data_IF_578705482900
#
_entry.id   IF_578705482900
#
_cell.length_a   1.000
_cell.length_b   1.000
_cell.length_c   1.000
_cell.angle_alpha   90.00
_cell.angle_beta   90.00
_cell.angle_gamma   90.00
#
_symmetry.space_group_name_H-M   'P 1'
#
loop_
_entity.id
_entity.type
_entity.pdbx_description
1 polymer ?
#
# COMPACT_ATOMS: atom_id res chain seq x y z
N UNK A 1 23.24 -33.33 -82.34
CA UNK A 1 22.89 -34.11 -81.74
C UNK A 1 23.68 -34.44 -80.27
N UNK A 2 23.38 -33.77 -78.92
CA UNK A 2 23.22 -34.64 -77.72
C UNK A 2 22.62 -33.86 -76.52
N UNK A 3 22.49 -34.55 -75.81
CA UNK A 3 21.69 -34.05 -74.66
C UNK A 3 21.77 -32.92 -73.37
N UNK A 4 20.52 -32.65 -72.38
CA UNK A 4 20.96 -32.64 -71.49
C UNK A 4 20.80 -31.20 -70.74
N UNK A 5 20.54 -30.51 -69.73
CA UNK A 5 19.46 -31.03 -69.02
C UNK A 5 18.91 -29.54 -67.87
N UNK A 6 18.03 -29.76 -67.56
CA UNK A 6 17.03 -28.53 -66.78
C UNK A 6 17.82 -28.64 -65.64
N UNK A 7 17.74 -27.39 -64.83
CA UNK A 7 17.48 -27.29 -63.19
C UNK A 7 17.47 -25.40 -62.89
N UNK A 8 16.31 -25.52 -62.61
CA UNK A 8 15.78 -24.71 -61.83
C UNK A 8 16.99 -23.78 -60.58
N UNK A 9 17.36 -22.94 -60.15
CA UNK A 9 17.32 -22.93 -58.89
C UNK A 9 17.91 -21.60 -58.35
N UNK A 10 16.30 -21.12 -57.76
CA UNK A 10 16.20 -19.83 -57.10
C UNK A 10 17.31 -19.79 -55.83
N UNK A 11 17.85 -18.10 -55.71
CA UNK A 11 19.22 -17.89 -54.20
C UNK A 11 18.56 -16.55 -54.14
N UNK A 12 17.54 -16.72 -53.21
CA UNK A 12 17.64 -16.08 -51.66
C UNK A 12 18.23 -15.40 -51.31
N UNK A 13 17.47 -14.17 -50.85
CA UNK A 13 17.39 -12.83 -50.26
C UNK A 13 18.18 -13.15 -48.56
N UNK A 14 19.43 -12.78 -48.33
CA UNK A 14 19.55 -13.47 -46.60
C UNK A 14 18.85 -12.20 -46.51
N UNK A 15 17.82 -11.88 -46.13
CA UNK A 15 17.22 -10.79 -44.56
C UNK A 15 17.90 -11.58 -43.38
N UNK A 16 18.61 -11.08 -42.76
CA UNK A 16 19.28 -11.33 -41.40
C UNK A 16 17.71 -10.73 -40.45
N UNK A 17 16.92 -11.14 -40.07
CA UNK A 17 16.37 -10.85 -38.88
C UNK A 17 16.45 -11.08 -37.79
N UNK A 18 17.16 -9.79 -36.98
CA UNK A 18 17.81 -9.36 -35.66
C UNK A 18 16.68 -9.71 -34.85
N UNK A 19 16.26 -10.94 -34.26
CA UNK A 19 15.20 -10.76 -33.27
C UNK A 19 15.64 -10.26 -32.01
N UNK A 20 15.47 -9.00 -31.64
CA UNK A 20 15.35 -8.77 -30.49
C UNK A 20 14.76 -9.01 -29.59
N UNK A 21 15.02 -10.54 -28.93
CA UNK A 21 14.77 -10.61 -27.24
C UNK A 21 14.49 -9.62 -26.50
N UNK A 22 13.39 -8.81 -26.58
CA UNK A 22 13.01 -7.75 -25.51
C UNK A 22 13.05 -8.96 -23.98
N UNK A 23 13.55 -9.02 -22.86
CA UNK A 23 13.14 -9.91 -22.05
C UNK A 23 12.15 -8.99 -21.29
N UNK A 24 11.03 -9.38 -21.31
CA UNK A 24 10.34 -8.44 -20.46
C UNK A 24 10.88 -8.81 -19.00
N UNK A 25 11.47 -7.85 -18.32
CA UNK A 25 11.14 -7.95 -16.91
C UNK A 25 9.94 -7.90 -16.33
N UNK A 26 9.56 -9.41 -15.81
CA UNK A 26 8.73 -9.95 -14.62
C UNK A 26 9.07 -8.95 -13.41
N UNK A 27 8.19 -8.09 -12.85
CA UNK A 27 8.87 -8.27 -11.16
C UNK A 27 8.17 -9.75 -10.86
N UNK A 28 8.68 -10.06 -10.17
CA UNK A 28 8.19 -10.88 -8.82
C UNK A 28 7.82 -10.52 -7.64
N UNK A 29 6.53 -10.43 -6.99
CA UNK A 29 6.00 -10.27 -5.89
C UNK A 29 6.14 -10.99 -4.76
N UNK A 30 6.23 -10.82 -3.81
CA UNK A 30 6.00 -11.81 -2.41
C UNK A 30 4.67 -11.68 -2.01
N UNK A 31 4.04 -12.71 -1.87
CA UNK A 31 2.61 -12.89 -1.12
C UNK A 31 2.47 -13.53 -0.41
N UNK A 32 1.63 -13.30 1.16
CA UNK A 32 1.77 -13.95 1.85
C UNK A 32 0.24 -13.59 2.55
N UNK A 33 0.22 -14.20 3.52
CA UNK A 33 -1.36 -14.35 4.22
C UNK A 33 -1.05 -14.43 5.99
N UNK A 34 -1.33 -13.45 6.49
CA UNK A 34 -1.06 -13.54 8.35
C UNK A 34 -2.25 -14.30 8.97
N UNK A 35 -1.30 -14.30 10.25
CA UNK A 35 -2.11 -14.99 11.30
C UNK A 35 -4.00 -14.61 11.53
N UNK A 36 -3.73 -13.07 11.20
CA UNK A 36 -5.30 -12.88 10.89
C UNK A 36 -6.19 -12.94 9.62
N UNK A 37 -5.03 -13.66 8.31
CA UNK A 37 -6.24 -13.84 7.34
C UNK A 37 -5.87 -12.67 6.27
N UNK A 38 -5.06 -11.73 6.70
CA UNK A 38 -4.82 -10.34 5.91
C UNK A 38 -3.69 -10.94 4.73
N UNK A 39 -4.08 -10.40 3.74
CA UNK A 39 -3.33 -10.58 2.07
C UNK A 39 -2.42 -9.92 2.10
N UNK A 40 -1.03 -10.01 2.08
CA UNK A 40 -0.36 -8.74 1.91
C UNK A 40 0.47 -9.40 0.74
N UNK A 41 1.22 -8.14 0.08
CA UNK A 41 2.24 -8.57 -0.88
C UNK A 41 3.31 -6.68 -0.94
N UNK A 42 4.20 -7.68 -1.31
CA UNK A 42 5.35 -6.79 -1.36
C UNK A 42 6.46 -6.96 -2.48
N UNK A 43 7.21 -6.24 -2.70
CA UNK A 43 8.94 -6.74 -3.65
C UNK A 43 9.67 -7.61 -2.99
N UNK A 44 9.73 -7.60 -1.63
CA UNK A 44 10.95 -8.50 -0.86
C UNK A 44 9.77 -9.17 0.02
N UNK A 45 10.52 -10.40 -0.20
CA UNK A 45 9.68 -11.47 0.98
C UNK A 45 10.50 -11.36 2.13
N UNK A 46 8.87 -10.98 3.28
CA UNK A 46 9.45 -10.53 4.78
C UNK A 46 10.09 -12.02 5.10
N UNK A 47 11.26 -12.17 6.10
CA UNK A 47 12.30 -13.16 6.86
C UNK A 47 11.05 -14.05 7.76
N UNK A 48 11.01 -15.59 7.20
CA UNK A 48 10.52 -16.38 8.44
C UNK A 48 8.99 -16.07 8.11
N UNK A 49 8.43 -15.69 7.37
CA UNK A 49 6.91 -16.25 6.78
C UNK A 49 7.09 -17.03 5.48
N UNK A 50 5.82 -18.01 5.10
CA UNK A 50 5.99 -18.40 3.99
C UNK A 50 5.12 -17.50 2.83
N UNK A 51 6.11 -17.16 2.22
CA UNK A 51 5.21 -16.62 1.30
C UNK A 51 5.65 -17.30 -0.65
N UNK A 52 4.69 -17.35 -1.27
CA UNK A 52 4.36 -17.47 -2.45
C UNK A 52 4.87 -15.86 -3.72
N UNK A 53 5.53 -16.11 -4.59
CA UNK A 53 5.83 -15.65 -5.47
C UNK A 53 5.11 -15.31 -6.78
N UNK A 54 4.70 -14.00 -6.94
CA UNK A 54 3.83 -13.86 -8.09
C UNK A 54 4.46 -12.92 -8.91
N UNK A 55 4.23 -13.16 -9.97
CA UNK A 55 4.89 -12.91 -11.42
C UNK A 55 3.95 -11.57 -12.34
N UNK A 56 4.37 -10.37 -12.25
CA UNK A 56 3.30 -10.06 -12.53
C UNK A 56 3.95 -8.81 -14.15
N UNK A 57 3.74 -8.83 -15.20
CA UNK A 57 3.96 -8.60 -16.39
C UNK A 57 4.13 -7.15 -16.18
N UNK A 58 5.42 -6.44 -16.32
CA UNK A 58 5.54 -5.16 -16.13
C UNK A 58 6.31 -4.46 -17.47
N UNK A 59 6.29 -3.53 -17.70
CA UNK A 59 6.43 -2.76 -18.78
C UNK A 59 7.77 -1.60 -18.45
N UNK A 60 8.57 -1.52 -18.85
CA UNK A 60 9.96 -1.17 -18.01
C UNK A 60 9.65 0.77 -17.97
N UNK A 61 10.66 0.80 -16.72
CA UNK A 61 10.30 2.16 -16.51
C UNK A 61 12.16 2.17 -15.62
N UNK A 62 12.47 3.34 -16.39
CA UNK A 62 13.86 3.34 -16.38
C UNK A 62 14.33 4.22 -14.37
N UNK A 63 14.91 3.53 -14.30
CA UNK A 63 15.55 4.41 -12.54
C UNK A 63 17.21 5.23 -13.15
N UNK A 64 16.55 6.34 -12.94
CA UNK A 64 17.92 7.14 -12.83
C UNK A 64 17.84 7.98 -11.50
N UNK A 65 19.44 7.70 -10.33
CA UNK A 65 20.06 7.75 -8.73
C UNK A 65 20.59 9.24 -8.79
N UNK A 66 20.37 10.15 -7.69
CA UNK A 66 21.47 10.64 -7.11
C UNK A 66 20.68 11.17 -5.60
N UNK A 67 21.51 11.04 -4.57
CA UNK A 67 20.90 10.99 -2.83
C UNK A 67 21.95 12.67 -2.58
N UNK A 68 21.41 13.09 -1.72
CA UNK A 68 21.13 12.98 -0.40
C UNK A 68 20.76 14.23 0.10
N UNK A 69 20.02 15.07 1.63
CA UNK A 69 20.81 14.69 3.03
C UNK A 69 20.14 15.03 4.61
N UNK A 70 20.02 15.50 5.58
CA UNK A 70 21.62 14.88 6.50
C UNK A 70 21.21 14.10 7.49
N UNK A 71 22.01 13.62 8.61
CA UNK A 71 21.55 13.08 9.99
C UNK A 71 21.82 14.19 11.34
N UNK A 72 20.36 13.55 11.93
CA UNK A 72 20.30 14.34 13.06
C UNK A 72 20.65 14.05 14.24
N UNK A 73 21.39 14.20 15.37
CA UNK A 73 21.84 12.66 16.87
C UNK A 73 20.60 13.20 17.30
N UNK A 74 20.80 12.36 18.54
CA UNK A 74 19.38 12.71 19.10
C UNK A 74 19.54 13.12 20.45
N UNK A 75 18.38 13.90 20.95
CA UNK A 75 18.41 14.35 22.24
C UNK A 75 17.24 14.41 23.00
N UNK A 76 17.72 13.60 24.22
CA UNK A 76 16.87 13.43 25.18
C UNK A 76 16.24 14.93 25.69
N UNK A 77 14.61 14.68 25.97
CA UNK A 77 14.00 14.84 27.26
C UNK A 77 12.38 14.25 27.54
N UNK A 78 12.15 13.36 28.03
CA UNK A 78 10.65 12.92 28.67
C UNK A 78 10.21 14.37 29.57
N UNK A 79 9.01 15.13 28.84
CA UNK A 79 8.25 15.41 29.49
C UNK A 79 6.45 15.24 29.50
N UNK A 80 5.88 15.08 30.63
CA UNK A 80 4.56 14.74 30.59
C UNK A 80 3.94 15.48 30.00
N UNK A 81 3.09 15.35 28.98
CA UNK A 81 2.10 16.18 28.53
C UNK A 81 1.26 16.81 29.95
N UNK A 82 1.13 17.69 30.52
CA UNK A 82 0.06 18.16 31.46
C UNK A 82 -1.41 18.06 30.59
N UNK A 83 -2.40 17.78 31.76
CA UNK A 83 -3.55 17.68 31.31
C UNK A 83 -4.52 18.07 30.24
N UNK A 84 -4.30 19.72 30.56
CA UNK A 84 -4.71 20.69 29.77
C UNK A 84 -4.68 20.63 28.45
N UNK A 85 -3.56 20.72 27.46
CA UNK A 85 -2.90 20.57 26.88
C UNK A 85 -4.02 19.09 25.65
N UNK A 86 -3.91 17.50 26.69
CA UNK A 86 -4.49 16.75 25.94
C UNK A 86 -6.07 17.15 25.58
N UNK A 87 -6.76 17.57 26.50
CA UNK A 87 -8.10 18.28 26.69
C UNK A 87 -8.12 18.95 26.12
N UNK A 88 -7.48 20.14 25.80
CA UNK A 88 -7.62 20.55 24.40
C UNK A 88 -7.36 20.53 23.02
N UNK A 89 -6.60 19.45 22.91
CA UNK A 89 -6.24 18.41 21.85
C UNK A 89 -7.79 17.31 21.34
N UNK A 90 -8.28 16.67 22.77
CA UNK A 90 -9.36 16.29 22.40
C UNK A 90 -10.70 16.97 21.94
N UNK A 91 -10.70 18.53 22.37
CA UNK A 91 -11.65 19.67 21.92
C UNK A 91 -11.54 19.85 20.46
N UNK A 92 -10.46 19.82 20.36
CA UNK A 92 -9.95 20.12 18.43
C UNK A 92 -10.28 18.51 17.76
N UNK A 93 -9.80 17.90 17.92
CA UNK A 93 -10.06 16.68 17.73
C UNK A 93 -11.56 15.79 17.62
N UNK A 94 -12.04 15.79 16.39
CA UNK A 94 -13.50 15.24 16.12
C UNK A 94 -13.19 13.89 15.22
N UNK A 95 -14.06 12.95 14.71
CA UNK A 95 -13.92 11.59 13.17
C UNK A 95 -15.33 11.89 13.09
N UNK A 96 -15.71 11.57 12.34
CA UNK A 96 -16.72 11.13 11.09
C UNK A 96 -16.70 9.76 10.71
N UNK A 97 -17.71 8.77 10.82
CA UNK A 97 -18.00 7.81 10.43
C UNK A 97 -18.19 7.74 8.90
N UNK A 98 -17.25 6.80 8.21
CA UNK A 98 -17.25 6.68 6.24
C UNK A 98 -18.67 6.15 6.60
N UNK A 99 -19.43 6.65 5.18
CA UNK A 99 -21.22 6.37 5.09
C UNK A 99 -20.98 6.08 3.89
N UNK A 100 -20.23 6.31 2.67
CA UNK A 100 -20.49 6.18 1.03
C UNK A 100 -18.92 6.00 0.61
N UNK A 101 -18.83 5.50 -0.17
CA UNK A 101 -17.33 5.36 -0.73
C UNK A 101 -16.73 5.90 -1.68
N UNK A 102 -17.53 6.86 -2.01
CA UNK A 102 -16.43 8.25 -2.39
C UNK A 102 -15.53 8.81 -1.13
N UNK A 103 -16.16 8.85 0.09
CA UNK A 103 -15.33 9.38 1.23
C UNK A 103 -13.51 8.47 1.18
N UNK A 104 -13.64 7.19 0.57
CA UNK A 104 -12.04 6.54 1.01
C UNK A 104 -11.85 6.37 -0.08
N UNK A 105 -12.36 7.07 -1.76
CA UNK A 105 -11.89 7.24 -2.70
C UNK A 105 -10.93 7.75 -3.33
N UNK A 106 -9.38 7.25 -3.93
CA UNK A 106 -7.85 7.92 -3.73
C UNK A 106 -7.44 6.84 -2.96
N UNK A 107 -5.82 7.34 -3.19
CA UNK A 107 -4.63 6.15 -2.69
C UNK A 107 -4.28 7.00 -1.28
N UNK A 108 -4.68 6.37 -0.57
CA UNK A 108 -3.64 6.67 1.01
C UNK A 108 -2.19 5.69 1.55
N UNK A 109 -1.62 6.73 2.05
CA UNK A 109 -0.15 6.07 2.75
C UNK A 109 -0.35 6.18 4.27
N UNK A 110 -0.21 4.98 5.08
CA UNK A 110 0.13 4.98 6.32
C UNK A 110 1.28 5.71 6.87
N UNK A 111 0.72 6.74 7.30
CA UNK A 111 1.91 7.71 8.52
C UNK A 111 2.68 7.24 9.16
N UNK A 112 3.33 7.75 9.49
CA UNK A 112 4.56 7.58 10.82
C UNK A 112 3.83 8.62 11.93
N UNK A 113 3.80 8.53 13.11
CA UNK A 113 3.52 9.70 14.17
C UNK A 113 4.68 10.11 14.45
N UNK A 114 4.98 11.55 14.36
CA UNK A 114 6.03 12.01 15.34
C UNK A 114 6.38 11.41 16.26
N UNK A 115 8.14 11.08 16.24
CA UNK A 115 8.43 10.65 17.61
C UNK A 115 8.48 11.88 18.92
N UNK A 116 7.69 10.65 20.13
CA UNK A 116 8.24 11.33 21.08
C UNK A 116 6.27 12.10 21.16
N UNK A 117 5.70 12.74 20.46
CA UNK A 117 4.56 12.99 20.52
C UNK A 117 3.05 12.04 20.71
N UNK A 118 2.84 11.47 21.94
CA UNK A 118 1.82 10.61 22.07
C UNK A 118 1.63 9.35 21.57
N UNK A 119 0.23 8.93 21.86
CA UNK A 119 0.12 7.46 21.70
C UNK A 119 -0.06 7.13 19.96
N UNK A 120 1.42 6.08 19.60
CA UNK A 120 1.50 6.09 18.45
C UNK A 120 0.64 5.30 17.52
N UNK A 121 -0.72 5.86 17.08
CA UNK A 121 -1.67 5.28 16.79
C UNK A 121 -1.47 3.83 15.76
N UNK A 122 -0.68 3.85 15.67
CA UNK A 122 -0.45 2.48 14.82
C UNK A 122 0.47 1.38 15.75
N UNK A 123 -0.05 1.87 16.98
CA UNK A 123 1.51 1.06 18.03
C UNK A 123 1.09 -0.69 17.80
N UNK A 124 -0.41 -0.76 17.64
CA UNK A 124 -0.90 -2.25 17.35
C UNK A 124 -0.80 -2.72 15.81
N UNK A 125 0.33 -3.32 15.57
CA UNK A 125 0.77 -3.40 14.69
C UNK A 125 1.72 -5.17 14.76
N UNK A 126 0.74 -5.91 14.33
CA UNK A 126 1.10 -7.68 14.60
C UNK A 126 2.57 -7.67 14.17
N UNK A 127 2.89 -7.36 13.36
CA UNK A 127 3.77 -7.59 12.37
C UNK A 127 5.17 -7.18 13.68
N UNK A 128 6.09 -9.18 13.25
CA UNK A 128 7.00 -9.25 14.25
C UNK A 128 8.27 -8.44 13.07
N UNK A 129 8.45 -8.16 12.47
CA UNK A 129 9.54 -7.63 11.52
C UNK A 129 9.72 -5.77 11.79
N UNK A 130 10.78 -5.60 11.74
CA UNK A 130 11.34 -3.94 10.74
C UNK A 130 10.95 -3.82 9.78
N UNK A 131 10.94 -4.72 8.80
CA UNK A 131 9.91 -4.25 7.40
C UNK A 131 8.48 -5.23 7.41
N UNK A 132 7.82 -4.36 6.44
CA UNK A 132 7.61 -3.49 5.37
C UNK A 132 7.27 -2.28 6.26
N UNK A 133 8.02 -1.01 6.32
CA UNK A 133 8.18 0.66 6.74
C UNK A 133 7.24 1.42 6.20
N UNK A 134 6.75 0.95 4.93
CA UNK A 134 5.48 2.09 3.91
C UNK A 134 4.28 1.07 3.63
N UNK A 135 3.33 1.39 3.46
CA UNK A 135 2.15 0.71 3.48
C UNK A 135 1.49 1.41 2.65
N UNK A 136 0.60 1.12 1.48
CA UNK A 136 -0.60 1.81 1.12
C UNK A 136 -1.45 1.10 0.81
N UNK A 137 -2.93 1.99 0.55
CA UNK A 137 -4.53 1.71 0.20
C UNK A 137 -4.74 2.54 -0.66
N UNK A 138 -5.07 1.83 -2.23
CA UNK A 138 -6.11 2.88 -2.82
C UNK A 138 -7.21 1.90 -3.35
N UNK A 139 -8.21 2.91 -2.87
CA UNK A 139 -9.77 2.46 -3.03
C UNK A 139 -10.34 2.93 -4.35
N UNK A 140 -10.44 2.13 -5.33
CA UNK A 140 -11.12 2.76 -6.37
C UNK A 140 -12.86 2.69 -6.40
N UNK A 141 -13.50 3.57 -7.37
CA UNK A 141 -14.84 3.60 -6.56
C UNK A 141 -15.67 2.47 -7.46
N UNK A 142 -14.94 1.34 -8.27
CA UNK A 142 -15.55 0.37 -9.10
C UNK A 142 -15.67 -0.57 -7.64
N UNK A 143 -15.56 -0.60 -6.16
CA UNK A 143 -15.00 -1.07 -5.38
C UNK A 143 -13.99 -1.94 -4.92
N UNK A 144 -12.84 -1.86 -5.73
CA UNK A 144 -11.66 -2.23 -5.82
C UNK A 144 -10.94 -1.63 -4.60
N UNK A 145 -10.25 -2.66 -4.13
CA UNK A 145 -9.09 -2.15 -3.16
C UNK A 145 -7.72 -2.92 -3.54
N UNK A 146 -6.12 -1.70 -3.37
CA UNK A 146 -5.28 -2.23 -3.64
C UNK A 146 -4.03 -2.03 -2.67
N UNK A 147 -3.97 -2.88 -2.60
CA UNK A 147 -2.43 -2.68 -1.04
C UNK A 147 -1.39 -2.95 -1.74
N UNK A 148 -0.32 -2.07 -1.05
CA UNK A 148 1.20 -2.25 -1.72
C UNK A 148 2.07 -2.13 -0.44
N UNK A 149 2.78 -2.45 -0.26
CA UNK A 149 3.76 -2.57 0.88
C UNK A 149 5.17 -2.78 0.32
N UNK A 150 6.55 -1.63 1.16
CA UNK A 150 7.73 -1.47 0.73
C UNK A 150 8.42 -0.86 2.06
N UNK A 151 9.97 -1.49 1.79
CA UNK A 151 10.59 -0.72 2.31
C UNK A 151 11.07 0.00 2.90
N UNK A 152 11.61 0.52 1.27
CA UNK A 152 12.10 1.66 0.44
C UNK A 152 10.69 2.93 0.19
N UNK A 153 10.58 4.26 0.58
CA UNK A 153 10.05 5.29 0.30
C UNK A 153 9.73 4.97 -0.82
N UNK A 154 8.56 4.70 -2.17
CA UNK A 154 8.89 4.96 -3.62
C UNK A 154 8.80 6.71 -3.60
N UNK A 155 9.45 7.21 -4.61
CA UNK A 155 8.91 8.63 -5.08
C UNK A 155 7.70 8.46 -6.24
N UNK A 156 6.70 7.99 -5.85
CA UNK A 156 5.33 8.07 -6.80
C UNK A 156 4.57 9.39 -6.38
N UNK A 157 4.39 9.71 -7.77
CA UNK A 157 2.90 10.73 -7.54
C UNK A 157 1.93 9.73 -7.17
N UNK A 158 0.67 10.08 -6.45
CA UNK A 158 -0.50 9.29 -6.30
C UNK A 158 -0.94 8.73 -7.80
N UNK A 159 -0.87 9.34 -8.70
CA UNK A 159 -1.13 8.63 -10.22
C UNK A 159 -0.25 7.87 -10.58
N UNK A 160 0.86 7.55 -10.11
CA UNK A 160 1.97 6.25 -10.80
C UNK A 160 1.38 5.21 -9.39
N UNK A 161 1.48 5.78 -8.16
CA UNK A 161 0.77 4.99 -7.22
C UNK A 161 -0.13 4.29 -7.81
N UNK A 162 -1.22 4.48 -7.94
CA UNK A 162 -2.34 4.39 -8.69
C UNK A 162 -2.31 3.37 -9.68
N UNK A 163 -1.46 3.78 -11.06
CA UNK A 163 -1.04 2.96 -11.92
C UNK A 163 -0.09 1.38 -11.53
N UNK A 164 0.66 1.96 -10.77
CA UNK A 164 1.16 0.69 -9.98
C UNK A 164 0.51 -0.39 -9.06
N UNK A 165 -0.56 -0.04 -8.63
CA UNK A 165 -1.24 -0.30 -7.30
C UNK A 165 -2.84 -1.32 -8.35
N UNK A 166 -2.90 -0.66 -10.06
CA UNK A 166 -4.16 -1.14 -10.71
C UNK A 166 -2.92 -2.48 -11.64
N UNK A 167 -1.92 -2.59 -11.33
CA UNK A 167 -0.92 -3.50 -11.96
C UNK A 167 -1.17 -5.07 -11.34
N UNK A 168 -1.42 -4.61 -9.79
CA UNK A 168 -1.50 -5.66 -8.83
C UNK A 168 -2.58 -6.43 -9.43
N UNK A 169 -2.60 -7.72 -8.74
CA UNK A 169 -3.80 -8.40 -8.75
C UNK A 169 -4.86 -7.78 -7.90
N UNK A 170 -6.23 -7.50 -8.26
CA UNK A 170 -7.34 -6.87 -7.80
C UNK A 170 -7.51 -7.96 -6.54
N UNK A 171 -7.29 -8.49 -5.83
CA UNK A 171 -7.58 -9.86 -4.90
C UNK A 171 -8.39 -9.22 -4.08
N UNK A 172 -8.63 -8.07 -3.65
CA UNK A 172 -9.55 -7.15 -2.31
C UNK A 172 -10.89 -6.49 -3.08
N UNK A 173 -11.89 -6.72 -2.08
CA UNK A 173 -12.95 -6.06 -2.65
C UNK A 173 -13.46 -5.16 -1.44
N UNK A 174 -14.32 -4.53 -1.54
CA UNK A 174 -14.84 -2.96 -0.45
C UNK A 174 -15.90 -2.74 -0.61
N UNK A 175 -16.79 -3.15 0.73
CA UNK A 175 -17.80 -2.29 0.68
C UNK A 175 -18.07 -1.72 2.02
N UNK A 176 -19.07 -0.74 1.90
CA UNK A 176 -19.56 -0.15 3.22
C UNK A 176 -20.93 -0.71 3.88
N UNK A 177 -21.39 -1.64 4.69
CA UNK A 177 -22.08 -2.71 5.04
C UNK A 177 -23.08 -2.00 5.64
N UNK A 178 -22.65 -0.54 6.85
CA UNK A 178 -22.83 0.08 7.73
C UNK A 178 -22.21 1.30 8.00
N UNK A 179 -22.45 2.32 8.43
CA UNK A 179 -21.66 2.81 8.83
C UNK A 179 -20.74 3.11 9.41
N UNK A 180 -19.83 3.75 9.16
CA UNK A 180 -18.23 3.66 10.38
C UNK A 180 -17.77 2.27 9.57
N UNK A 181 -18.07 1.22 8.81
CA UNK A 181 -17.70 -0.20 9.07
C UNK A 181 -17.26 -0.50 7.44
N UNK A 182 -16.49 -0.54 7.31
CA UNK A 182 -15.42 -0.99 5.99
C UNK A 182 -15.55 -2.64 5.60
N UNK A 183 -16.18 -3.08 4.74
CA UNK A 183 -16.03 -4.43 4.91
C UNK A 183 -14.54 -4.63 3.62
N UNK A 184 -13.83 -5.55 3.86
CA UNK A 184 -12.66 -5.98 2.78
C UNK A 184 -12.35 -7.54 2.84
N UNK A 185 -12.96 -7.83 1.33
CA UNK A 185 -13.09 -9.26 1.28
C UNK A 185 -12.02 -9.59 0.28
N UNK A 186 -10.90 -10.55 0.85
CA UNK A 186 -9.67 -10.97 0.49
C UNK A 186 -10.18 -12.49 -0.36
N UNK A 187 -10.45 -12.04 -1.66
CA UNK A 187 -11.36 -13.09 -2.25
C UNK A 187 -10.26 -14.65 -2.93
N UNK A 188 -8.92 -14.55 -2.79
CA UNK A 188 -7.82 -15.76 -3.15
C UNK A 188 -7.66 -16.07 -1.50
N UNK A 189 -7.76 -16.04 -0.68
CA UNK A 189 -7.64 -16.28 1.01
C UNK A 189 -8.97 -16.87 1.43
N UNK A 190 -10.07 -16.34 0.63
CA UNK A 190 -11.21 -16.29 1.25
C UNK A 190 -11.79 -15.58 2.34
N UNK A 191 -10.99 -14.77 2.65
CA UNK A 191 -11.22 -14.35 4.13
C UNK A 191 -12.27 -12.81 3.86
N UNK A 192 -12.50 -12.20 5.22
CA UNK A 192 -13.40 -10.90 5.60
C UNK A 192 -13.06 -10.50 6.32
N UNK A 193 -12.95 -9.52 6.49
CA UNK A 193 -12.22 -8.23 7.40
C UNK A 193 -12.80 -7.03 7.85
N UNK A 194 -13.74 -6.40 8.86
CA UNK A 194 -14.60 -5.51 8.95
C UNK A 194 -13.75 -4.44 9.79
N UNK A 195 -13.77 -3.48 8.83
CA UNK A 195 -12.68 -2.71 9.49
C UNK A 195 -13.36 -1.36 10.35
N UNK A 196 -13.50 -0.95 11.12
CA UNK A 196 -13.87 0.54 11.80
C UNK A 196 -13.21 1.94 11.33
N UNK A 197 -14.29 2.53 10.67
CA UNK A 197 -13.23 3.05 9.98
C UNK A 197 -13.70 5.14 9.97
N UNK A 198 -13.02 5.58 10.39
CA UNK A 198 -13.53 7.40 10.23
C UNK A 198 -12.53 8.06 9.77
N UNK A 199 -12.89 9.33 9.27
CA UNK A 199 -12.22 10.51 8.51
C UNK A 199 -12.16 11.53 9.95
N UNK A 200 -10.52 12.14 10.35
CA UNK A 200 -10.58 13.22 11.11
C UNK A 200 -11.21 14.39 10.67
N UNK A 201 -11.39 14.97 11.85
CA UNK A 201 -11.81 16.43 11.51
C UNK A 201 -11.04 17.56 12.78
N UNK A 202 -9.92 18.04 12.62
CA UNK A 202 -9.12 19.04 13.08
C UNK A 202 -9.73 20.20 13.24
N UNK A 203 -10.20 20.88 14.11
CA UNK A 203 -10.11 22.67 14.37
C UNK A 203 -9.54 23.42 14.91
N UNK A 204 -9.18 24.42 14.67
CA UNK A 204 -8.61 25.58 15.30
C UNK A 204 -7.51 25.14 15.01
N UNK A 205 -6.56 24.07 14.35
CA UNK A 205 -5.25 24.21 14.17
C UNK A 205 -4.99 23.45 12.62
N UNK A 206 -3.71 23.18 12.42
CA UNK A 206 -3.54 22.46 11.07
C UNK A 206 -3.55 20.86 11.82
N UNK A 207 -2.52 21.02 12.28
CA UNK A 207 -2.63 19.10 12.82
C UNK A 207 -2.61 18.67 14.25
N UNK A 208 -2.57 17.97 15.03
CA UNK A 208 -2.89 17.30 16.36
C UNK A 208 -2.54 16.35 16.21
N UNK A 209 -1.50 16.03 17.07
CA UNK A 209 -0.89 14.53 17.20
C UNK A 209 -0.71 13.74 15.91
N UNK A 210 0.10 14.92 14.69
CA UNK A 210 0.14 13.72 13.32
C UNK A 210 -1.42 14.05 12.59
N UNK A 211 -2.46 14.01 12.95
CA UNK A 211 -4.05 13.55 12.86
C UNK A 211 -3.54 15.16 12.19
N UNK A 212 -4.15 15.04 10.33
CA UNK A 212 -5.05 16.27 9.79
C UNK A 212 -6.39 16.22 9.24
N UNK A 213 -7.03 17.00 9.20
CA UNK A 213 -8.55 16.80 8.33
C UNK A 213 -8.34 16.14 7.33
N UNK A 214 -9.40 15.30 7.17
CA UNK A 214 -9.37 14.28 6.15
C UNK A 214 -8.87 12.78 6.23
N UNK A 215 -7.59 12.95 7.27
CA UNK A 215 -6.45 11.66 7.15
C UNK A 215 -8.21 10.55 7.73
N UNK A 216 -7.47 9.59 7.20
CA UNK A 216 -8.43 8.04 7.77
C UNK A 216 -7.81 7.47 8.50
N UNK A 217 -8.69 7.27 9.81
CA UNK A 217 -8.05 6.02 10.53
C UNK A 217 -9.25 4.77 10.52
N UNK A 218 -9.03 4.01 10.19
CA UNK A 218 -8.83 2.24 10.30
C UNK A 218 -8.99 1.46 11.58
N UNK A 219 -9.51 1.12 11.81
CA UNK A 219 -8.85 -0.19 13.05
C UNK A 219 -9.94 -1.95 12.82
N UNK A 220 -8.92 -2.58 12.58
CA UNK A 220 -9.35 -3.75 12.31
C UNK A 220 -9.32 -4.21 14.09
N UNK A 221 -11.08 -4.84 14.17
CA UNK A 221 -11.35 -5.22 15.75
C UNK A 221 -11.49 -6.76 15.96
N UNK A 222 -11.09 -7.76 16.72
CA UNK A 222 -11.10 -9.10 16.64
C UNK A 222 -12.45 -8.96 16.75
N UNK A 223 -13.14 -10.06 16.19
CA UNK A 223 -14.95 -10.18 16.46
C UNK A 223 -15.66 -11.08 17.59
N UNK A 224 -14.58 -11.29 18.44
CA UNK A 224 -14.92 -12.53 19.04
C UNK A 224 -14.53 -11.51 20.50
N UNK A 225 -13.11 -11.22 20.72
CA UNK A 225 -12.77 -10.49 21.35
C UNK A 225 -12.78 -8.94 22.02
N UNK A 226 -13.04 -8.38 21.10
CA UNK A 226 -13.71 -7.33 20.71
C UNK A 226 -11.93 -6.09 21.24
N UNK A 227 -10.98 -6.85 20.93
CA UNK A 227 -9.61 -6.16 20.94
C UNK A 227 -8.75 -5.67 19.99
N UNK A 228 -8.45 -4.47 19.70
CA UNK A 228 -8.36 -3.89 18.12
C UNK A 228 -6.85 -4.49 17.69
N UNK A 229 -6.65 -4.98 16.53
CA UNK A 229 -5.71 -5.77 15.94
C UNK A 229 -4.81 -5.17 15.31
N UNK A 230 -5.11 -4.34 14.51
CA UNK A 230 -4.78 -3.43 13.77
C UNK A 230 -5.14 -2.02 13.84
N UNK A 231 -4.43 -1.02 13.83
CA UNK A 231 -4.91 0.32 14.05
C UNK A 231 -3.88 1.30 12.67
N UNK A 232 -4.51 1.86 12.22
CA UNK A 232 -4.22 2.36 10.73
C UNK A 232 -4.67 3.81 10.39
N UNK A 233 -3.68 5.35 10.47
CA UNK A 233 -4.06 6.01 10.05
C UNK A 233 -2.95 6.16 9.25
N UNK A 234 -3.86 6.66 8.19
CA UNK A 234 -3.47 7.10 6.54
C UNK A 234 -3.74 8.30 6.47
N UNK A 235 -2.91 9.12 5.30
CA UNK A 235 -3.27 10.42 4.65
C UNK A 235 -3.42 10.05 3.37
N UNK A 236 -4.04 11.05 2.91
CA UNK A 236 -4.43 11.03 1.38
C UNK A 236 -2.77 11.50 0.64
N UNK A 237 -2.90 10.96 -0.47
CA UNK A 237 -1.75 11.09 -1.61
C UNK A 237 -2.46 12.15 -2.58
N UNK A 238 -1.95 13.26 -2.66
CA UNK A 238 -2.69 14.34 -3.64
C UNK A 238 -1.56 14.11 -4.95
#
# INVERSE_FOLDING_TARGET
MTYSCAHRLTRFLCGVLAIVVVDAVNAELCKWVDETGCVHYARECPPGVEAERVEIKEKPCTEDIQAAPPEISPTDSRDELPDKAFQQAVEQLSFESVTRVRQLAGCWEKTQPPVGAQPNPNKIEIYPFEEPKYQYFCFESARKLYTYMTTKKPDYSPRELKKWATMMPSVERYSIPRDGIVLIEHLDAGTKLYWVTSVAKVSGVEEVYGMRTGDLYMTLRHVKTGEDLYIRHLRKID
#
